data_IF_445832921625
#
_entry.id   IF_445832921625
#
_cell.length_a   1.000
_cell.length_b   1.000
_cell.length_c   1.000
_cell.angle_alpha   90.00
_cell.angle_beta   90.00
_cell.angle_gamma   90.00
#
_symmetry.space_group_name_H-M   'P 1'
#
loop_
_entity.id
_entity.type
_entity.pdbx_description
1 polymer ?
#
# COMPACT_ATOMS: atom_id res chain seq x y z
N UNK A 1 -23.80 -41.41 7.57
CA UNK A 1 -22.82 -40.95 6.47
C UNK A 1 -22.50 -40.08 7.06
N UNK A 2 -21.15 -39.08 7.79
CA UNK A 2 -20.24 -38.42 7.89
C UNK A 2 -20.14 -37.76 6.65
N UNK A 3 -20.63 -36.67 6.12
CA UNK A 3 -19.75 -35.92 5.09
C UNK A 3 -18.06 -35.69 5.68
N UNK A 4 -17.59 -36.09 5.25
CA UNK A 4 -16.06 -36.11 5.64
C UNK A 4 -15.67 -34.16 4.69
N UNK A 5 -15.96 -33.11 5.00
CA UNK A 5 -15.57 -32.00 4.45
C UNK A 5 -14.15 -32.16 4.26
N UNK A 6 -13.18 -32.46 2.41
CA UNK A 6 -12.19 -32.44 2.33
C UNK A 6 -11.57 -30.46 2.27
N UNK A 7 -10.36 -30.58 3.43
CA UNK A 7 -10.04 -29.55 3.86
C UNK A 7 -8.72 -29.18 2.45
N UNK A 8 -9.22 -28.90 1.46
CA UNK A 8 -8.05 -29.50 0.15
C UNK A 8 -7.68 -27.56 0.57
N UNK A 9 -6.61 -27.40 0.72
CA UNK A 9 -5.79 -26.50 0.71
C UNK A 9 -5.65 -25.33 -0.54
N UNK A 10 -5.81 -24.52 -0.85
CA UNK A 10 -5.40 -23.81 -2.21
C UNK A 10 -4.53 -24.00 -2.84
N UNK A 11 -3.95 -24.08 -4.21
CA UNK A 11 -2.54 -24.20 -4.23
C UNK A 11 -1.83 -22.60 -4.27
N UNK A 12 -3.03 -21.41 -4.31
CA UNK A 12 -1.90 -20.19 -4.36
C UNK A 12 -1.80 -20.00 -2.39
N UNK A 13 -2.21 -20.70 -1.32
CA UNK A 13 -1.94 -21.16 -0.23
C UNK A 13 -0.47 -22.04 0.05
N UNK A 14 -0.49 -22.97 -0.47
CA UNK A 14 0.95 -23.66 -0.99
C UNK A 14 1.85 -22.75 -1.40
N UNK A 15 1.37 -22.25 -2.23
CA UNK A 15 2.87 -21.45 -2.96
C UNK A 15 2.94 -20.57 -1.97
N UNK A 16 2.19 -19.51 -1.26
CA UNK A 16 2.48 -18.77 -0.21
C UNK A 16 2.95 -19.03 0.62
N UNK A 17 2.82 -20.47 1.58
CA UNK A 17 3.62 -21.15 2.61
C UNK A 17 4.76 -21.44 2.10
N UNK A 18 5.19 -21.61 0.94
CA UNK A 18 6.74 -22.07 0.46
C UNK A 18 8.07 -21.28 0.51
N UNK A 19 7.24 -19.95 0.98
CA UNK A 19 8.13 -18.99 1.05
C UNK A 19 8.39 -18.18 -0.55
N UNK A 20 8.98 -17.22 -0.34
CA UNK A 20 9.28 -16.49 -1.87
C UNK A 20 10.40 -16.97 -2.08
N UNK A 21 10.60 -16.89 -3.81
CA UNK A 21 11.81 -16.91 -3.84
C UNK A 21 12.96 -15.63 -3.41
N UNK A 22 14.50 -15.91 -3.48
CA UNK A 22 15.06 -15.43 -3.03
C UNK A 22 15.58 -13.50 -3.11
N UNK A 23 14.98 -13.25 -4.98
CA UNK A 23 15.10 -12.57 -5.75
C UNK A 23 13.99 -11.47 -5.55
N UNK A 24 13.76 -10.06 -4.74
CA UNK A 24 12.91 -9.18 -5.01
C UNK A 24 13.46 -8.23 -5.73
N UNK A 25 11.80 -7.98 -6.34
CA UNK A 25 12.38 -6.66 -7.98
C UNK A 25 11.61 -5.18 -7.30
N UNK A 26 12.35 -4.18 -7.06
CA UNK A 26 11.46 -2.76 -6.67
C UNK A 26 11.23 -1.78 -7.70
N UNK A 27 9.76 -1.17 -7.34
CA UNK A 27 9.44 -0.50 -9.04
C UNK A 27 9.36 1.12 -8.40
N UNK A 28 9.44 1.78 -9.26
CA UNK A 28 9.42 3.30 -8.42
C UNK A 28 7.86 3.70 -9.03
N UNK A 29 7.19 2.98 -9.68
CA UNK A 29 5.56 3.15 -10.32
C UNK A 29 4.62 2.01 -10.34
N UNK A 30 3.44 3.01 -10.22
CA UNK A 30 2.21 1.30 -10.15
C UNK A 30 1.47 2.38 -11.11
N UNK A 31 0.81 1.44 -12.12
CA UNK A 31 -0.68 2.16 -12.71
C UNK A 31 -1.91 1.20 -11.93
N UNK A 32 -2.77 1.96 -11.16
CA UNK A 32 -4.24 1.57 -10.70
C UNK A 32 -5.69 2.50 -10.65
N UNK A 33 -6.23 1.41 -11.17
CA UNK A 33 -7.62 1.58 -12.32
C UNK A 33 -6.61 3.40 -13.03
N UNK A 34 -5.94 3.06 -13.61
CA UNK A 34 -5.73 4.40 -14.62
C UNK A 34 -5.11 5.51 -14.01
N UNK A 35 -4.58 5.51 -12.42
CA UNK A 35 -3.52 6.42 -12.07
C UNK A 35 -2.46 6.02 -12.03
N UNK A 36 -1.45 6.66 -12.15
CA UNK A 36 0.08 6.31 -11.96
C UNK A 36 0.49 7.01 -10.82
N UNK A 37 0.97 6.02 -10.09
CA UNK A 37 1.26 6.53 -8.68
C UNK A 37 2.98 6.07 -8.75
N UNK A 38 3.47 7.20 -7.70
CA UNK A 38 4.75 7.01 -8.03
C UNK A 38 5.62 6.91 -6.21
N UNK A 39 6.77 6.69 -6.10
CA UNK A 39 7.52 6.34 -5.16
C UNK A 39 7.78 7.61 -4.44
N UNK A 40 7.82 8.02 -2.90
CA UNK A 40 7.63 9.53 -2.73
C UNK A 40 9.12 9.70 -3.30
N UNK A 41 10.57 8.89 -2.89
CA UNK A 41 11.55 9.38 -3.65
C UNK A 41 11.29 10.07 -5.34
N UNK A 42 10.67 9.62 -6.22
CA UNK A 42 10.70 10.28 -7.61
C UNK A 42 9.71 10.81 -7.34
N UNK A 43 8.30 11.30 -6.72
CA UNK A 43 7.45 12.04 -6.65
C UNK A 43 7.89 13.75 -6.13
N UNK A 44 8.61 13.53 -5.01
CA UNK A 44 9.10 14.51 -4.55
C UNK A 44 10.14 15.89 -5.58
N UNK A 45 10.53 15.20 -6.75
CA UNK A 45 11.16 16.00 -7.52
C UNK A 45 10.09 16.54 -8.43
N UNK A 46 8.42 16.54 -8.28
CA UNK A 46 7.49 16.41 -9.47
C UNK A 46 6.90 17.77 -8.93
N UNK A 47 6.36 18.37 -9.76
CA UNK A 47 5.19 19.57 -9.44
C UNK A 47 4.00 18.78 -9.10
N UNK A 48 3.30 17.98 -9.22
CA UNK A 48 2.01 17.06 -8.84
C UNK A 48 2.42 15.96 -7.96
N UNK A 49 1.48 15.78 -7.51
CA UNK A 49 1.82 14.57 -5.94
C UNK A 49 0.87 13.06 -6.52
N UNK A 50 1.61 12.47 -6.43
CA UNK A 50 1.03 11.35 -7.10
C UNK A 50 1.99 9.89 -6.35
N UNK A 51 2.28 10.38 -5.14
CA UNK A 51 3.24 8.81 -4.12
C UNK A 51 1.66 8.96 -2.74
N UNK A 52 0.46 9.68 -3.32
CA UNK A 52 -0.26 10.20 -1.52
C UNK A 52 -1.83 9.62 -1.87
N UNK A 53 -2.34 8.92 -0.71
CA UNK A 53 -3.52 8.72 -0.94
C UNK A 53 -4.33 9.07 0.41
N UNK A 54 -5.49 9.72 0.28
CA UNK A 54 -6.14 10.03 1.58
C UNK A 54 -7.47 8.79 1.51
N UNK A 55 -7.29 8.26 2.76
CA UNK A 55 -8.34 7.54 3.13
C UNK A 55 -8.87 7.24 4.47
N UNK A 56 -10.46 7.14 4.03
CA UNK A 56 -11.33 6.94 5.15
C UNK A 56 -10.97 5.92 6.60
N UNK A 57 -10.74 5.80 7.60
CA UNK A 57 -10.57 5.38 8.55
C UNK A 57 -11.80 4.16 8.77
N UNK A 58 -12.09 3.65 9.36
CA UNK A 58 -13.49 3.24 10.07
C UNK A 58 -13.84 3.74 11.26
N UNK A 59 -13.11 4.22 11.60
CA UNK A 59 -13.74 5.13 13.11
C UNK A 59 -14.06 6.84 12.86
N UNK A 60 -14.19 6.58 11.57
CA UNK A 60 -14.25 8.17 10.87
C UNK A 60 -13.12 8.99 11.25
N UNK A 61 -11.80 8.51 11.32
CA UNK A 61 -10.39 9.57 11.10
C UNK A 61 -10.15 9.47 9.46
N UNK A 62 -8.96 10.35 9.36
CA UNK A 62 -8.80 10.31 7.95
C UNK A 62 -7.43 9.96 7.92
N UNK A 63 -6.73 8.98 7.42
CA UNK A 63 -5.38 8.75 6.69
C UNK A 63 -4.92 9.25 5.62
N UNK A 64 -3.68 10.00 5.31
CA UNK A 64 -2.66 10.16 4.18
C UNK A 64 -1.68 9.30 4.13
N UNK A 65 -1.88 8.64 3.73
CA UNK A 65 -0.87 7.36 2.76
C UNK A 65 -0.16 8.11 1.87
N UNK A 66 1.30 7.52 2.29
CA UNK A 66 2.24 7.96 0.94
C UNK A 66 3.08 6.80 0.64
N UNK A 67 3.11 6.45 -0.27
CA UNK A 67 3.81 5.33 -1.17
C UNK A 67 5.25 5.60 -1.06
N UNK A 68 6.30 5.01 -0.56
CA UNK A 68 7.29 4.71 -0.12
C UNK A 68 8.07 3.63 -0.86
N UNK A 69 7.78 2.48 -1.21
CA UNK A 69 8.44 1.55 -1.97
C UNK A 69 6.91 0.72 -2.87
N UNK A 70 7.57 -0.10 -3.56
CA UNK A 70 6.61 -1.01 -4.21
C UNK A 70 7.62 -2.45 -4.48
N UNK A 71 7.41 -3.39 -4.05
CA UNK A 71 8.05 -4.37 -4.06
C UNK A 71 7.32 -5.88 -4.70
N UNK A 72 7.79 -6.28 -5.66
CA UNK A 72 7.52 -7.43 -6.51
C UNK A 72 8.12 -8.99 -5.99
N UNK A 73 7.21 -9.36 -5.24
CA UNK A 73 7.79 -10.99 -4.53
C UNK A 73 7.13 -12.16 -5.38
N UNK A 74 7.95 -13.17 -5.80
CA UNK A 74 7.67 -14.17 -6.76
C UNK A 74 7.72 -15.67 -5.53
N UNK A 75 6.54 -16.25 -5.72
CA UNK A 75 6.09 -17.50 -4.79
C UNK A 75 5.94 -18.96 -6.37
N UNK A 76 7.18 -19.52 -6.59
CA UNK A 76 6.97 -20.10 -7.59
C UNK A 76 6.76 -19.37 -8.82
N UNK A 77 6.59 -20.54 -10.12
CA UNK A 77 6.30 -20.37 -10.99
C UNK A 77 5.17 -18.91 -11.49
N UNK A 78 3.99 -19.29 -10.66
CA UNK A 78 3.01 -19.21 -11.32
C UNK A 78 2.21 -17.95 -10.06
N UNK A 79 3.04 -17.74 -8.95
CA UNK A 79 2.24 -16.37 -8.19
C UNK A 79 3.58 -15.24 -7.91
N UNK A 80 2.30 -14.00 -8.56
CA UNK A 80 3.39 -12.72 -7.96
C UNK A 80 2.57 -12.04 -6.93
N UNK A 81 3.30 -11.52 -5.99
CA UNK A 81 2.83 -11.01 -4.89
C UNK A 81 3.13 -9.08 -4.74
N UNK A 82 2.64 -8.15 -5.16
CA UNK A 82 2.92 -6.96 -5.07
C UNK A 82 2.58 -6.28 -3.39
N UNK A 83 3.97 -6.39 -3.09
CA UNK A 83 4.18 -5.44 -1.61
C UNK A 83 4.06 -4.16 -2.06
N UNK A 84 2.98 -2.72 -0.88
CA UNK A 84 3.31 -1.57 -1.05
C UNK A 84 3.57 -1.15 0.52
N UNK A 85 4.77 -0.56 0.55
CA UNK A 85 5.20 -0.21 1.71
C UNK A 85 4.51 1.44 1.81
N UNK A 86 4.22 1.65 3.05
CA UNK A 86 3.38 3.35 3.17
C UNK A 86 3.97 3.94 4.14
N UNK A 87 4.14 5.19 4.33
CA UNK A 87 4.12 6.16 5.52
C UNK A 87 2.68 6.09 5.98
N UNK A 88 2.58 6.44 7.07
CA UNK A 88 0.86 6.83 7.43
C UNK A 88 0.99 7.98 8.20
N UNK A 89 0.07 8.74 8.25
CA UNK A 89 -0.08 10.14 8.69
C UNK A 89 -1.88 10.46 9.32
N UNK A 90 -1.70 10.65 10.49
CA UNK A 90 -3.07 10.91 10.54
C UNK A 90 -3.58 12.04 10.34
N UNK A 91 -4.63 12.71 9.87
CA UNK A 91 -5.09 13.80 9.62
C UNK A 91 -6.47 14.70 9.71
N UNK A 92 -6.78 14.11 11.55
CA UNK A 92 -7.77 14.61 12.07
C UNK A 92 -7.61 15.74 12.42
N UNK A 93 -9.03 16.22 12.12
CA UNK A 93 -9.34 17.85 12.66
C UNK A 93 -9.39 18.67 11.68
N UNK A 94 -7.69 19.53 12.43
CA UNK A 94 -7.07 20.99 11.99
C UNK A 94 -5.83 19.99 11.00
N UNK A 95 -5.72 19.12 11.12
CA UNK A 95 -4.21 18.42 10.49
C UNK A 95 -4.60 18.13 9.40
N UNK A 96 -6.16 18.24 8.55
CA UNK A 96 -5.86 18.76 7.23
C UNK A 96 -6.95 19.62 6.94
N UNK A 97 -6.70 20.80 5.95
CA UNK A 97 -7.58 21.93 5.44
C UNK A 97 -7.59 21.88 4.00
N UNK A 98 -8.85 22.00 3.59
CA UNK A 98 -9.16 22.06 2.17
C UNK A 98 -9.44 23.55 2.02
N UNK A 99 -8.89 24.46 1.06
CA UNK A 99 -9.03 25.88 0.36
C UNK A 99 -8.68 26.16 -0.88
N UNK A 100 -9.13 26.82 -1.62
CA UNK A 100 -8.67 27.39 -2.65
C UNK A 100 -8.63 25.67 -3.90
N UNK A 101 -9.61 24.41 -3.77
CA UNK A 101 -8.89 23.42 -4.31
C UNK A 101 -7.94 23.22 -3.95
N UNK A 102 -7.21 23.40 -2.99
CA UNK A 102 -6.01 22.87 -2.76
C UNK A 102 -5.91 22.19 -0.69
N UNK A 103 -5.68 21.04 -0.77
CA UNK A 103 -5.84 20.09 0.62
C UNK A 103 -4.76 20.26 1.05
N UNK A 104 -4.07 21.06 2.31
CA UNK A 104 -2.82 21.07 3.01
C UNK A 104 -2.91 19.58 4.22
N UNK A 105 -2.22 18.92 4.32
CA UNK A 105 -2.05 17.87 5.04
C UNK A 105 -0.68 17.99 6.15
N UNK A 106 -0.97 17.66 7.43
CA UNK A 106 0.19 18.18 8.28
C UNK A 106 0.38 16.64 8.65
N UNK A 107 1.78 16.40 8.08
CA UNK A 107 3.08 14.91 8.06
C UNK A 107 4.02 15.21 9.35
N UNK A 108 3.38 15.93 10.54
CA UNK A 108 4.22 15.77 11.75
C UNK A 108 4.18 14.94 12.38
N UNK A 109 2.86 14.02 12.38
CA UNK A 109 2.19 13.06 12.86
C UNK A 109 2.60 11.35 12.05
N UNK A 110 3.37 11.15 12.26
CA UNK A 110 3.20 9.52 11.56
C UNK A 110 2.68 8.77 12.40
N UNK A 111 1.81 7.75 11.85
CA UNK A 111 1.65 6.41 12.93
C UNK A 111 1.70 5.39 12.19
N UNK A 112 1.99 3.75 13.10
CA UNK A 112 2.24 2.31 12.61
C UNK A 112 3.79 2.32 12.07
N UNK A 113 4.53 3.23 12.60
CA UNK A 113 6.24 3.05 12.22
C UNK A 113 6.65 1.57 12.88
N UNK A 114 5.65 0.74 13.86
CA UNK A 114 6.39 -0.28 14.57
C UNK A 114 5.92 -1.51 14.29
N UNK A 115 4.52 -1.14 12.94
CA UNK A 115 4.11 -2.56 12.61
C UNK A 115 4.09 -2.86 11.64
#
# INVERSE_FOLDING_TARGET
MRQSHNHQVSHELFLLSSGCYQQVISYTTCVVKRVLFLTYNCDIRRKTQNSGVSIPGTGGEVYYEQLQEILELQYGPELLVFLFYYKWFRCDGRRMVTENNVTSIDISTEVFKDD
#
